data_IF_887972783345
#
_entry.id   IF_887972783345
#
_cell.length_a   1.000
_cell.length_b   1.000
_cell.length_c   1.000
_cell.angle_alpha   90.00
_cell.angle_beta   90.00
_cell.angle_gamma   90.00
#
_symmetry.space_group_name_H-M   'P 1'
#
loop_
_entity.id
_entity.type
_entity.pdbx_description
1 polymer ?
#
# COMPACT_ATOMS: atom_id res chain seq x y z
N UNK A 1 -23.00 -14.98 -6.85
CA UNK A 1 -21.51 -14.56 -6.82
C UNK A 1 -21.33 -13.14 -6.61
N UNK A 2 -21.04 -12.68 -5.57
CA UNK A 2 -20.85 -11.54 -4.69
C UNK A 2 -19.89 -10.42 -5.78
N UNK A 3 -20.52 -9.35 -6.23
CA UNK A 3 -20.03 -8.61 -6.48
C UNK A 3 -20.03 -6.95 -6.57
N UNK A 4 -18.98 -6.01 -6.72
CA UNK A 4 -18.93 -4.62 -6.31
C UNK A 4 -18.50 -4.53 -8.11
N UNK A 5 -19.99 -4.02 -8.53
CA UNK A 5 -19.94 -3.19 -9.96
C UNK A 5 -19.64 -4.91 -10.38
N UNK A 6 -18.78 -4.54 -11.88
CA UNK A 6 -17.99 -5.40 -12.45
C UNK A 6 -17.17 -6.31 -11.91
N UNK A 7 -16.28 -6.02 -10.68
CA UNK A 7 -15.35 -6.98 -10.09
C UNK A 7 -15.14 -7.83 -8.76
N UNK A 8 -15.32 -9.14 -8.67
CA UNK A 8 -15.16 -9.77 -8.12
C UNK A 8 -14.65 -9.58 -6.59
N UNK A 9 -13.70 -7.80 -5.91
CA UNK A 9 -13.92 -7.87 -5.16
C UNK A 9 -13.63 -6.39 -4.72
N UNK A 10 -14.15 -5.88 -3.28
CA UNK A 10 -14.16 -4.83 -3.02
C UNK A 10 -13.39 -3.53 -3.25
N UNK A 11 -13.18 -3.32 -4.58
CA UNK A 11 -11.84 -2.32 -5.43
C UNK A 11 -11.93 -0.84 -5.10
N UNK A 12 -10.65 -0.20 -4.64
CA UNK A 12 -10.43 1.02 -4.14
C UNK A 12 -11.50 1.80 -5.09
N UNK A 13 -11.30 1.47 -6.66
CA UNK A 13 -12.19 2.40 -7.50
C UNK A 13 -13.50 2.26 -7.05
N UNK A 14 -14.54 1.13 -6.72
CA UNK A 14 -15.67 1.16 -6.22
C UNK A 14 -15.84 1.66 -4.74
N UNK A 15 -15.36 2.01 -4.04
CA UNK A 15 -15.79 2.69 -3.05
C UNK A 15 -15.62 4.15 -2.85
N UNK A 16 -14.73 4.46 -4.25
CA UNK A 16 -14.29 5.88 -4.19
C UNK A 16 -15.71 6.46 -5.03
N UNK A 17 -15.91 5.98 -5.75
CA UNK A 17 -17.63 6.03 -6.17
C UNK A 17 -18.43 6.34 -5.35
N UNK A 18 -18.89 5.13 -4.77
CA UNK A 18 -19.48 5.39 -3.63
C UNK A 18 -19.47 6.34 -2.68
N UNK A 19 -18.33 6.88 -1.95
CA UNK A 19 -18.50 7.34 -1.49
C UNK A 19 -18.15 8.96 -1.60
N UNK A 20 -17.84 9.25 -2.98
CA UNK A 20 -17.56 10.68 -3.65
C UNK A 20 -18.55 10.71 -4.99
N UNK A 21 -19.27 9.89 -5.09
CA UNK A 21 -20.24 10.08 -6.83
C UNK A 21 -19.64 10.19 -7.68
N UNK A 22 -18.03 10.32 -7.93
CA UNK A 22 -17.77 10.03 -8.98
C UNK A 22 -16.29 9.29 -8.89
N UNK A 23 -14.96 9.25 -9.79
CA UNK A 23 -13.58 8.71 -9.81
C UNK A 23 -12.87 9.72 -9.28
N UNK A 24 -12.26 9.06 -8.04
CA UNK A 24 -11.19 9.66 -7.72
C UNK A 24 -9.96 9.49 -7.90
N UNK A 25 -8.84 10.17 -8.02
CA UNK A 25 -7.13 9.75 -8.67
C UNK A 25 -6.45 10.11 -7.48
N UNK A 26 -4.96 9.43 -7.46
CA UNK A 26 -4.16 10.04 -6.61
C UNK A 26 -3.34 10.83 -7.22
N UNK A 27 -2.99 11.77 -6.43
CA UNK A 27 -1.73 12.74 -6.54
C UNK A 27 -0.70 12.51 -5.86
N UNK A 28 0.86 11.85 -6.34
CA UNK A 28 1.59 11.14 -5.61
C UNK A 28 2.74 12.27 -5.13
N UNK A 29 2.84 12.75 -3.67
CA UNK A 29 3.38 13.85 -3.01
C UNK A 29 4.62 13.59 -2.66
N UNK A 30 5.67 14.21 -2.67
CA UNK A 30 6.62 14.16 -1.74
C UNK A 30 7.09 15.46 -0.84
N UNK A 31 7.05 15.06 0.42
CA UNK A 31 6.94 16.05 1.79
C UNK A 31 8.41 16.21 1.73
N UNK A 32 9.72 15.59 1.47
CA UNK A 32 10.71 15.65 1.88
C UNK A 32 11.75 14.91 2.89
N UNK A 33 10.95 13.97 3.57
CA UNK A 33 11.04 13.01 4.43
C UNK A 33 11.95 12.22 4.61
N UNK A 34 12.36 11.20 5.25
CA UNK A 34 13.61 10.38 5.22
C UNK A 34 12.92 8.88 5.38
N UNK A 35 13.39 8.59 5.71
CA UNK A 35 13.22 6.77 7.02
C UNK A 35 14.54 6.99 7.56
N UNK A 36 14.50 6.21 8.77
CA UNK A 36 14.86 5.99 10.11
C UNK A 36 15.76 4.13 9.41
N UNK A 37 15.30 3.52 8.24
CA UNK A 37 16.16 2.30 7.98
C UNK A 37 17.38 3.02 6.90
N UNK A 38 17.57 4.49 6.29
CA UNK A 38 18.37 5.32 5.93
C UNK A 38 19.33 5.86 6.26
N UNK A 39 18.93 7.08 7.44
CA UNK A 39 19.63 7.87 7.89
C UNK A 39 20.44 7.57 8.54
N UNK A 40 20.73 6.83 9.30
CA UNK A 40 21.63 5.73 10.31
C UNK A 40 20.53 5.77 11.45
N UNK A 41 19.77 6.00 11.97
CA UNK A 41 18.58 6.09 13.19
C UNK A 41 19.25 4.52 13.53
N UNK A 42 18.32 3.54 12.79
CA UNK A 42 18.09 2.11 12.61
C UNK A 42 19.02 1.26 11.58
N UNK A 43 19.45 2.12 10.33
CA UNK A 43 19.97 1.69 9.39
C UNK A 43 20.96 2.42 8.19
N UNK A 44 21.53 1.80 7.42
CA UNK A 44 22.22 3.05 6.45
C UNK A 44 21.74 2.36 5.01
N UNK A 45 21.11 1.14 4.93
CA UNK A 45 20.76 0.70 3.68
C UNK A 45 19.27 0.88 3.10
N UNK A 46 18.32 0.91 4.18
CA UNK A 46 17.03 0.32 3.92
C UNK A 46 16.94 -1.04 3.84
N UNK A 47 15.35 -1.12 3.36
CA UNK A 47 14.64 -2.60 2.99
C UNK A 47 15.58 -3.12 2.30
N UNK A 48 15.75 -4.37 1.85
CA UNK A 48 16.74 -5.15 0.95
C UNK A 48 15.94 -5.00 -0.53
N UNK A 49 14.73 -4.55 -0.28
CA UNK A 49 13.61 -4.27 -1.68
C UNK A 49 13.48 -3.15 -2.12
N UNK A 50 14.03 -2.36 -1.22
CA UNK A 50 13.54 -0.85 -1.15
C UNK A 50 14.71 -0.22 -2.27
N UNK A 51 13.84 0.61 -3.74
CA UNK A 51 15.42 1.37 -4.63
C UNK A 51 15.71 2.59 -3.79
N UNK A 52 16.45 3.41 -4.55
CA UNK A 52 16.91 4.71 -3.91
C UNK A 52 15.85 5.59 -3.62
N UNK A 53 14.94 5.35 -4.72
CA UNK A 53 13.94 6.47 -4.79
C UNK A 53 12.68 6.83 -2.84
N UNK A 54 13.20 5.36 -2.20
CA UNK A 54 12.36 5.22 -1.38
C UNK A 54 10.37 4.99 -1.58
N UNK A 55 10.45 3.98 -2.41
CA UNK A 55 8.94 3.56 -3.09
C UNK A 55 8.17 5.02 -3.41
N UNK A 56 9.21 6.24 -3.42
CA UNK A 56 8.60 7.80 -4.21
C UNK A 56 9.20 7.47 -5.49
N UNK A 57 9.72 6.60 -6.31
CA UNK A 57 9.79 6.50 -7.96
C UNK A 57 8.67 7.29 -8.61
N UNK A 58 7.43 7.37 -8.58
CA UNK A 58 6.59 8.35 -9.01
C UNK A 58 6.16 9.13 -8.38
N UNK A 59 6.50 9.85 -7.29
CA UNK A 59 5.71 11.25 -6.74
C UNK A 59 6.51 12.52 -6.96
N UNK A 60 6.16 13.52 -6.96
CA UNK A 60 6.26 14.74 -7.60
C UNK A 60 7.87 15.00 -6.77
N UNK A 61 8.39 16.37 -7.49
CA UNK A 61 9.70 17.05 -7.22
C UNK A 61 9.58 17.71 -5.43
N UNK A 62 9.91 16.93 -4.43
CA UNK A 62 10.58 17.57 -3.36
C UNK A 62 10.66 19.20 -2.85
N UNK A 63 11.10 19.83 -4.21
CA UNK A 63 11.40 21.15 -4.06
C UNK A 63 10.70 21.94 -4.47
N UNK A 64 9.59 21.72 -4.96
CA UNK A 64 7.99 22.24 -4.66
C UNK A 64 7.28 22.13 -3.65
N UNK A 65 6.57 23.45 -3.76
CA UNK A 65 5.33 23.65 -2.45
C UNK A 65 4.58 22.39 -2.92
N UNK A 66 4.00 21.97 -1.97
CA UNK A 66 2.74 20.97 -1.93
C UNK A 66 1.67 21.17 -2.82
N UNK A 67 1.45 22.83 -2.86
CA UNK A 67 0.13 22.71 -3.70
C UNK A 67 0.57 23.08 -4.97
N UNK A 68 1.99 23.49 -5.12
CA UNK A 68 2.85 23.45 -6.92
C UNK A 68 2.69 21.82 -7.65
N UNK A 69 2.99 20.63 -6.87
CA UNK A 69 3.27 19.51 -6.56
C UNK A 69 1.31 18.97 -6.69
N UNK A 70 0.68 19.30 -6.27
CA UNK A 70 -0.51 18.79 -6.75
C UNK A 70 -1.54 19.53 -7.78
N UNK A 71 -1.09 20.53 -7.80
CA UNK A 71 -1.47 21.20 -8.90
C UNK A 71 -0.94 20.49 -10.71
N UNK A 72 0.40 20.85 -10.07
CA UNK A 72 1.33 19.86 -11.56
C UNK A 72 0.64 18.29 -12.22
N UNK A 73 0.59 17.98 -11.14
CA UNK A 73 -0.21 16.45 -11.32
C UNK A 73 -1.60 16.27 -11.65
N UNK A 74 -2.03 17.09 -11.23
CA UNK A 74 -4.03 17.46 -12.03
C UNK A 74 -3.94 17.66 -13.19
N UNK A 75 -2.87 18.67 -13.40
CA UNK A 75 -2.57 19.48 -14.83
C UNK A 75 -2.84 18.28 -16.16
N UNK A 76 -1.84 17.17 -15.48
CA UNK A 76 -1.20 15.86 -16.43
C UNK A 76 -2.20 15.18 -15.96
N UNK A 77 -3.25 15.10 -15.22
CA UNK A 77 -4.30 13.78 -14.98
C UNK A 77 -5.59 14.20 -15.79
N UNK A 78 -5.90 15.78 -15.79
CA UNK A 78 -6.77 16.35 -16.04
C UNK A 78 -6.93 16.30 -17.86
N UNK A 79 -5.50 16.71 -18.30
CA UNK A 79 -5.54 16.62 -19.86
C UNK A 79 -5.95 15.62 -20.57
N UNK A 80 -6.40 14.32 -19.64
CA UNK A 80 -6.75 13.21 -20.56
C UNK A 80 -8.12 12.66 -20.35
N UNK A 81 -8.73 13.06 -18.81
CA UNK A 81 -10.20 12.93 -18.76
C UNK A 81 -10.83 14.02 -17.54
N UNK A 82 -11.71 14.50 -18.02
CA UNK A 82 -12.60 15.37 -16.72
C UNK A 82 -12.53 14.82 -15.27
N UNK A 83 -12.11 15.37 -14.56
CA UNK A 83 -12.22 14.85 -13.00
C UNK A 83 -11.46 15.72 -12.19
N UNK A 84 -12.07 16.14 -11.35
CA UNK A 84 -12.52 16.97 -10.10
C UNK A 84 -12.14 16.53 -8.72
N UNK A 85 -12.01 15.65 -8.33
CA UNK A 85 -11.50 14.59 -6.64
C UNK A 85 -10.43 14.43 -6.76
N UNK A 86 -9.39 14.32 -6.18
CA UNK A 86 -7.90 13.76 -5.82
C UNK A 86 -8.09 13.32 -4.23
N UNK A 87 -7.13 12.35 -3.85
CA UNK A 87 -6.60 12.23 -2.49
C UNK A 87 -4.81 12.63 -2.94
N UNK A 88 -4.79 13.42 -2.16
CA UNK A 88 -3.42 13.68 -2.22
C UNK A 88 -2.35 12.62 -1.23
N UNK A 89 -1.84 12.26 -1.67
CA UNK A 89 -1.12 10.68 -1.13
C UNK A 89 0.64 11.01 -0.77
N UNK A 90 1.02 11.14 0.12
CA UNK A 90 2.51 11.28 0.46
C UNK A 90 3.46 9.70 0.48
N UNK A 91 3.95 9.41 -0.52
CA UNK A 91 4.51 8.24 -0.99
C UNK A 91 6.09 8.17 -0.65
N UNK A 92 6.44 8.86 -0.60
CA UNK A 92 8.06 8.83 -0.67
C UNK A 92 8.84 8.41 0.67
N UNK A 93 9.55 7.63 0.93
CA UNK A 93 10.04 7.26 2.30
C UNK A 93 8.92 6.76 3.32
N UNK A 94 9.94 7.68 4.66
CA UNK A 94 8.60 7.45 5.55
C UNK A 94 7.83 8.90 6.16
N UNK A 95 6.64 9.03 5.67
CA UNK A 95 5.98 10.14 5.46
C UNK A 95 5.73 10.91 6.88
N UNK A 96 6.03 10.17 8.22
CA UNK A 96 5.66 10.73 9.27
C UNK A 96 6.86 11.11 10.12
N UNK A 97 7.96 10.65 9.73
CA UNK A 97 9.40 10.52 9.96
C UNK A 97 9.89 12.26 9.67
N UNK A 98 9.39 13.06 10.38
CA UNK A 98 10.23 14.68 10.55
C UNK A 98 9.05 15.16 11.66
N UNK A 99 9.68 16.55 12.29
CA UNK A 99 9.17 17.37 12.88
C UNK A 99 7.80 17.75 12.89
N UNK A 100 6.91 17.19 13.86
CA UNK A 100 5.70 17.51 13.63
C UNK A 100 4.84 18.88 13.11
N UNK A 101 5.74 20.00 13.55
CA UNK A 101 6.05 21.14 12.81
C UNK A 101 5.90 21.61 11.75
N UNK A 102 6.90 20.39 11.11
CA UNK A 102 6.73 20.49 9.69
C UNK A 102 5.58 19.44 8.96
N UNK A 103 5.16 18.52 9.75
CA UNK A 103 4.40 17.52 9.13
C UNK A 103 3.16 18.20 8.97
N UNK A 104 2.78 19.21 10.01
CA UNK A 104 1.43 19.85 10.65
C UNK A 104 1.97 20.91 9.05
N UNK A 105 2.78 21.57 8.68
CA UNK A 105 3.15 22.89 7.46
C UNK A 105 1.90 21.65 6.28
N UNK A 106 3.07 21.09 5.86
CA UNK A 106 2.20 19.96 4.77
C UNK A 106 1.54 19.17 4.73
N UNK A 107 0.66 18.93 5.52
CA UNK A 107 -0.42 18.05 6.14
C UNK A 107 -1.99 18.72 5.67
N UNK A 108 -1.93 20.31 6.16
CA UNK A 108 -2.59 21.03 6.02
C UNK A 108 -2.90 21.99 4.97
N UNK A 109 -1.16 22.35 4.30
CA UNK A 109 -0.97 22.73 2.70
C UNK A 109 -1.66 21.50 1.56
N UNK A 110 -1.62 20.08 2.09
CA UNK A 110 -2.46 19.44 1.13
C UNK A 110 -4.20 19.30 1.24
N UNK A 111 -4.39 19.57 2.71
CA UNK A 111 -5.72 19.21 3.12
C UNK A 111 -6.64 20.32 2.75
N UNK A 112 -6.49 21.36 2.74
CA UNK A 112 -6.70 22.73 2.34
C UNK A 112 -6.89 22.98 0.85
N UNK A 113 -6.20 21.91 -0.32
CA UNK A 113 -6.65 22.42 -1.32
C UNK A 113 -7.71 21.99 -1.98
N UNK A 114 -8.88 22.60 -2.38
CA UNK A 114 -10.10 22.67 -2.71
C UNK A 114 -10.79 21.17 -3.51
N UNK A 115 -9.85 20.65 -4.45
CA UNK A 115 -9.96 19.34 -5.03
C UNK A 115 -9.38 18.36 -4.59
N UNK A 116 -9.02 18.31 -3.10
CA UNK A 116 -8.41 17.40 -2.36
C UNK A 116 -9.49 16.63 -1.43
N UNK A 117 -10.25 15.82 -1.50
CA UNK A 117 -11.06 14.84 -0.65
C UNK A 117 -10.39 14.03 0.18
N UNK A 118 -9.34 13.46 0.47
CA UNK A 118 -9.04 12.71 1.38
C UNK A 118 -7.38 12.95 1.11
N UNK A 119 -6.54 13.17 2.59
CA UNK A 119 -5.31 12.46 2.68
C UNK A 119 -4.77 10.95 3.03
N UNK A 120 -3.99 11.27 2.32
CA UNK A 120 -3.21 9.83 2.31
C UNK A 120 -1.57 9.55 2.76
N UNK A 121 -1.37 8.74 3.63
CA UNK A 121 0.14 9.03 4.46
C UNK A 121 0.66 7.83 4.52
N UNK A 122 1.67 6.97 3.53
CA UNK A 122 2.33 6.13 4.04
C UNK A 122 3.66 6.10 4.45
N UNK A 123 3.66 5.31 5.62
CA UNK A 123 4.53 5.41 6.86
C UNK A 123 4.90 3.99 7.19
N UNK A 124 5.56 4.33 8.28
CA UNK A 124 5.63 2.92 9.26
C UNK A 124 5.38 3.37 10.66
N UNK A 125 5.30 1.82 11.17
CA UNK A 125 4.64 1.72 12.42
C UNK A 125 5.25 2.41 13.86
N UNK A 126 6.31 2.33 13.99
CA UNK A 126 7.48 3.08 14.94
C UNK A 126 7.55 4.53 14.32
N UNK A 127 6.84 5.21 13.67
CA UNK A 127 7.11 6.91 13.55
C UNK A 127 5.54 7.50 13.53
N UNK A 128 5.11 6.46 14.25
CA UNK A 128 3.37 7.22 14.98
C UNK A 128 3.86 7.63 16.37
N UNK A 129 4.62 8.88 16.82
CA UNK A 129 4.43 9.33 18.30
C UNK A 129 3.53 9.67 18.38
N UNK A 130 2.99 10.45 19.69
CA UNK A 130 1.98 10.80 20.24
C UNK A 130 1.72 12.03 19.75
N UNK A 131 2.61 12.66 19.23
CA UNK A 131 2.27 14.23 18.47
C UNK A 131 1.80 14.01 17.47
N UNK A 132 2.43 13.00 16.76
CA UNK A 132 1.72 12.98 15.12
C UNK A 132 0.05 12.27 15.27
N UNK A 133 -0.36 11.32 15.98
CA UNK A 133 -1.47 10.96 16.35
C UNK A 133 -2.01 12.35 16.39
N UNK A 134 -1.91 12.72 17.46
CA UNK A 134 -2.64 14.21 17.75
C UNK A 134 -2.97 14.92 16.57
N UNK A 135 -1.54 14.88 15.66
CA UNK A 135 -2.04 15.86 14.43
C UNK A 135 -2.97 15.49 13.47
N UNK A 136 -2.97 13.66 13.12
CA UNK A 136 -3.46 13.47 12.45
C UNK A 136 -4.75 13.20 12.81
N UNK A 137 -5.15 12.99 14.12
CA UNK A 137 -6.69 13.43 14.34
C UNK A 137 -7.31 14.77 14.00
N UNK A 138 -6.47 15.84 14.64
CA UNK A 138 -7.38 17.01 14.13
C UNK A 138 -7.28 17.04 12.80
N UNK A 139 -6.19 16.77 11.40
CA UNK A 139 -6.63 16.84 10.02
C UNK A 139 -8.05 15.98 9.44
N UNK A 140 -8.24 14.65 10.36
CA UNK A 140 -9.42 14.16 10.16
C UNK A 140 -10.49 14.66 10.31
N UNK A 141 -10.62 15.40 11.18
CA UNK A 141 -11.91 16.45 11.60
C UNK A 141 -11.72 16.71 10.06
N UNK A 142 -11.36 17.63 9.27
CA UNK A 142 -10.92 18.27 8.40
C UNK A 142 -11.88 17.72 7.51
N UNK A 143 -10.81 16.72 6.89
CA UNK A 143 -11.20 15.75 5.76
C UNK A 143 -10.40 14.06 5.88
N UNK A 144 -10.96 13.04 5.69
CA UNK A 144 -10.70 11.97 5.72
C UNK A 144 -9.42 11.75 5.46
N UNK A 145 -8.74 11.06 6.77
CA UNK A 145 -7.20 10.91 6.71
C UNK A 145 -7.16 9.15 6.85
N UNK A 146 -6.09 9.00 5.29
CA UNK A 146 -5.86 7.29 5.49
C UNK A 146 -4.17 7.03 6.09
N UNK A 147 -4.15 6.01 6.97
CA UNK A 147 -2.81 6.14 7.17
C UNK A 147 -2.52 4.25 6.75
N UNK A 148 -1.18 4.78 5.15
CA UNK A 148 -1.39 3.48 4.79
C UNK A 148 0.13 3.09 5.77
N UNK A 149 0.21 2.06 6.43
CA UNK A 149 1.06 0.98 7.39
C UNK A 149 1.84 0.12 6.18
N UNK A 150 3.05 0.13 5.98
CA UNK A 150 4.44 -0.91 6.05
C UNK A 150 4.15 -2.06 7.02
N UNK A 151 3.33 -3.20 6.77
CA UNK A 151 3.38 -4.77 7.40
C UNK A 151 4.34 -5.63 6.86
N UNK A 152 4.43 -5.24 5.66
CA UNK A 152 5.10 -6.39 4.46
C UNK A 152 4.68 -8.19 5.07
N UNK A 153 4.88 -8.67 6.28
CA UNK A 153 4.46 -9.62 6.26
C UNK A 153 4.37 -9.88 8.28
N UNK A 154 4.01 -10.92 8.59
CA UNK A 154 3.45 -10.85 9.85
C UNK A 154 5.15 -11.54 10.67
N UNK A 155 5.68 -12.52 9.38
CA UNK A 155 6.87 -13.89 9.91
C UNK A 155 7.91 -12.69 10.29
N UNK A 156 8.06 -12.66 11.93
CA UNK A 156 10.02 -12.29 12.11
C UNK A 156 10.75 -12.95 11.63
N UNK A 157 11.02 -13.67 10.97
CA UNK A 157 12.59 -14.16 10.53
C UNK A 157 12.50 -13.15 9.03
N UNK A 158 11.25 -13.65 8.13
CA UNK A 158 11.20 -12.81 6.84
C UNK A 158 11.20 -11.05 7.23
N UNK A 159 11.02 -10.67 8.35
CA UNK A 159 10.95 -9.38 8.54
C UNK A 159 11.79 -8.74 8.96
N UNK A 160 13.28 -9.88 9.30
CA UNK A 160 14.42 -9.46 9.81
C UNK A 160 15.21 -9.41 8.53
N UNK A 161 14.90 -10.79 7.52
CA UNK A 161 15.45 -10.75 6.37
C UNK A 161 15.28 -9.50 5.40
N UNK A 162 14.29 -9.05 5.26
CA UNK A 162 13.66 -7.53 4.90
C UNK A 162 14.34 -6.25 5.19
N UNK A 163 15.27 -6.61 6.56
CA UNK A 163 15.37 -5.41 7.35
C UNK A 163 13.99 -4.10 7.59
N UNK A 164 13.20 -4.85 8.04
CA UNK A 164 11.12 -4.16 8.23
C UNK A 164 12.00 -2.89 9.65
N UNK A 165 12.59 -3.79 10.46
CA UNK A 165 13.57 -2.77 11.42
C UNK A 165 12.35 -2.64 12.97
N UNK A 166 11.16 -2.65 12.92
CA UNK A 166 10.49 -3.12 13.98
C UNK A 166 9.65 -4.48 14.21
N UNK A 167 8.87 -4.74 15.37
CA UNK A 167 8.28 -5.95 15.98
C UNK A 167 7.39 -5.85 15.21
N UNK A 168 6.31 -6.95 15.62
CA UNK A 168 4.73 -7.29 14.68
C UNK A 168 3.95 -6.43 15.97
N UNK A 169 4.80 -6.61 17.42
CA UNK A 169 3.69 -5.42 18.21
C UNK A 169 4.00 -4.02 17.96
N UNK A 170 4.89 -3.77 17.68
CA UNK A 170 4.99 -2.30 16.98
C UNK A 170 3.91 -1.93 15.80
N UNK A 171 3.54 -3.10 14.77
CA UNK A 171 2.24 -2.62 14.21
C UNK A 171 0.80 -2.66 14.90
N UNK A 172 0.71 -3.78 15.84
CA UNK A 172 -0.30 -4.24 16.32
C UNK A 172 -0.79 -2.59 17.05
N UNK A 173 0.05 -1.81 17.74
CA UNK A 173 0.25 -0.56 18.62
C UNK A 173 -0.36 0.36 17.80
N UNK A 174 0.23 0.45 16.64
CA UNK A 174 -0.44 1.97 15.98
C UNK A 174 -1.41 1.34 15.11
N UNK A 175 -1.89 0.14 14.70
CA UNK A 175 -3.10 0.12 14.29
C UNK A 175 -4.32 0.33 15.14
N UNK A 176 -3.97 -0.33 16.60
CA UNK A 176 -4.91 -0.09 17.51
C UNK A 176 -4.86 2.25 17.87
N UNK A 177 -4.10 3.14 17.94
CA UNK A 177 -3.91 3.88 18.40
C UNK A 177 -4.71 4.48 17.18
N UNK A 178 -4.25 4.13 15.46
CA UNK A 178 -4.98 4.64 14.87
C UNK A 178 -6.54 5.12 14.26
N UNK A 179 -6.99 4.03 15.01
CA UNK A 179 -8.66 3.14 14.87
C UNK A 179 -8.87 4.09 15.89
N UNK A 180 -8.37 4.14 17.13
CA UNK A 180 -8.95 4.58 18.46
C UNK A 180 -9.27 6.19 17.89
N UNK A 181 -8.59 6.80 17.15
CA UNK A 181 -8.96 8.30 16.35
C UNK A 181 -9.73 8.63 15.27
N UNK A 182 -10.39 6.90 14.87
CA UNK A 182 -10.81 6.58 13.89
C UNK A 182 -10.61 6.90 12.46
N UNK A 183 -9.41 7.15 12.61
CA UNK A 183 -8.25 7.21 11.43
C UNK A 183 -8.12 5.89 10.37
N UNK A 184 -8.49 5.65 9.32
CA UNK A 184 -8.71 4.64 8.23
C UNK A 184 -7.15 4.01 8.18
N UNK A 185 -7.16 2.66 8.57
CA UNK A 185 -5.85 1.79 8.19
C UNK A 185 -5.72 1.28 6.84
N UNK A 186 -4.67 1.29 6.07
CA UNK A 186 -4.19 0.61 4.89
C UNK A 186 -3.29 0.13 5.24
N UNK A 187 -3.49 -1.31 4.87
CA UNK A 187 -1.95 -2.51 5.09
C UNK A 187 -1.69 -2.70 3.86
N UNK A 188 -0.07 -2.10 3.87
CA UNK A 188 1.24 -2.76 2.64
C UNK A 188 1.74 -4.18 3.18
N UNK A 189 1.30 -5.58 2.21
CA UNK A 189 1.81 -6.41 2.29
C UNK A 189 2.87 -6.76 1.33
N UNK A 190 3.16 -7.23 1.04
CA UNK A 190 4.46 -8.10 -0.28
C UNK A 190 4.42 -9.39 -0.23
N UNK A 191 3.93 -10.16 -1.49
CA UNK A 191 3.23 -11.26 -1.78
C UNK A 191 4.51 -11.86 -2.47
N UNK A 192 5.29 -13.11 -1.77
CA UNK A 192 6.66 -13.73 -2.65
C UNK A 192 7.77 -13.24 -2.25
N UNK A 193 7.79 -13.13 -0.71
CA UNK A 193 9.04 -12.51 -0.04
C UNK A 193 9.92 -13.89 0.02
N UNK A 194 11.02 -13.73 -0.13
CA UNK A 194 12.14 -15.32 0.34
C UNK A 194 11.51 -15.84 1.92
N UNK A 195 11.55 -17.16 1.26
CA UNK A 195 11.19 -17.79 2.52
C UNK A 195 9.79 -17.97 3.05
N UNK A 196 8.76 -17.15 2.24
CA UNK A 196 7.40 -17.74 2.67
C UNK A 196 6.76 -18.16 1.68
N UNK A 197 6.19 -19.53 2.13
CA UNK A 197 5.16 -19.88 1.54
C UNK A 197 4.02 -19.78 1.27
N UNK A 198 2.96 -20.40 0.40
CA UNK A 198 1.52 -19.94 0.27
C UNK A 198 0.96 -20.00 1.82
N UNK A 199 0.95 -20.99 2.65
CA UNK A 199 0.67 -21.35 3.99
C UNK A 199 0.86 -20.05 4.65
N UNK A 200 1.91 -19.03 4.73
CA UNK A 200 2.51 -18.21 5.24
C UNK A 200 1.93 -16.90 4.83
N UNK A 201 1.31 -16.99 3.50
CA UNK A 201 0.67 -15.09 3.10
C UNK A 201 -0.47 -15.59 3.71
N UNK A 202 -1.28 -16.94 3.83
CA UNK A 202 -2.56 -16.78 4.14
C UNK A 202 -2.66 -16.43 5.56
N UNK A 203 -1.72 -17.24 6.49
CA UNK A 203 -1.81 -17.02 7.80
C UNK A 203 -1.38 -15.00 7.93
N UNK A 204 -0.97 -14.57 6.70
CA UNK A 204 -0.95 -13.04 6.98
C UNK A 204 -2.33 -12.64 6.57
N UNK A 205 -2.90 -12.72 5.59
CA UNK A 205 -4.24 -12.80 5.74
C UNK A 205 -5.58 -12.69 6.67
N UNK A 206 -5.39 -14.33 7.29
CA UNK A 206 -6.20 -14.27 8.51
C UNK A 206 -5.69 -13.43 9.85
N UNK A 207 -4.48 -13.21 10.36
CA UNK A 207 -4.10 -11.82 11.07
C UNK A 207 -4.97 -10.51 10.84
N UNK A 208 -4.63 -10.35 9.67
CA UNK A 208 -5.09 -8.65 9.08
C UNK A 208 -6.58 -9.08 8.89
N UNK A 209 -7.63 -10.32 8.87
CA UNK A 209 -9.08 -9.93 9.05
C UNK A 209 -9.47 -9.64 10.60
N UNK A 210 -8.46 -10.50 11.77
CA UNK A 210 -8.73 -9.83 12.72
C UNK A 210 -8.43 -8.53 13.54
N UNK A 211 -7.63 -7.99 12.85
CA UNK A 211 -6.94 -6.56 12.47
C UNK A 211 -8.50 -5.43 12.55
N UNK A 212 -8.90 -5.60 11.93
CA UNK A 212 -10.52 -4.95 11.30
C UNK A 212 -9.62 -4.05 10.82
N UNK A 213 -8.62 -3.66 9.82
CA UNK A 213 -8.21 -2.87 9.00
C UNK A 213 -8.98 -2.59 7.82
N UNK A 214 -9.28 -1.09 7.26
CA UNK A 214 -10.14 -0.78 6.07
C UNK A 214 -10.31 -1.08 4.81
N UNK A 215 -8.44 -1.23 4.60
CA UNK A 215 -8.18 -1.49 3.04
C UNK A 215 -6.17 -1.88 3.29
N UNK A 216 -6.38 -3.01 1.74
CA UNK A 216 -5.37 -3.42 1.73
C UNK A 216 -4.47 -3.35 0.25
N UNK A 217 -3.12 -3.67 0.55
CA UNK A 217 -2.44 -3.65 -0.58
C UNK A 217 -1.59 -4.74 -0.91
N UNK A 218 -2.36 -5.89 -1.90
CA UNK A 218 -1.29 -7.61 -2.25
C UNK A 218 -0.31 -6.99 -2.99
N UNK A 219 0.61 -6.55 -2.49
CA UNK A 219 1.78 -5.63 -3.86
C UNK A 219 2.92 -6.97 -3.41
N UNK A 220 3.54 -7.26 -5.52
CA UNK A 220 3.62 -8.53 -6.13
C UNK A 220 5.57 -7.60 -5.48
N UNK A 221 6.26 -9.14 -4.97
CA UNK A 221 7.77 -8.45 -5.05
C UNK A 221 8.00 -8.07 -6.11
N UNK A 222 9.10 -6.97 -6.08
CA UNK A 222 9.77 -6.65 -6.87
C UNK A 222 11.18 -6.73 -6.95
N UNK A 223 12.03 -7.31 -7.66
CA UNK A 223 13.76 -6.97 -7.60
C UNK A 223 14.08 -5.82 -8.73
N UNK A 224 14.55 -5.11 -8.13
CA UNK A 224 14.81 -3.50 -9.13
C UNK A 224 16.65 -3.48 -8.91
N UNK A 225 16.86 -3.32 -9.44
CA UNK A 225 18.60 -3.06 -9.92
C UNK A 225 18.78 -2.11 -8.38
N UNK A 226 20.14 -2.58 -8.43
CA UNK A 226 20.50 -1.23 -6.98
C UNK A 226 20.27 -1.89 -5.98
N UNK A 227 19.39 -2.86 -5.60
CA UNK A 227 18.67 -3.51 -4.33
C UNK A 227 19.85 -4.63 -3.90
N UNK A 228 20.04 -4.90 -2.48
CA UNK A 228 20.49 -5.84 -1.97
C UNK A 228 20.05 -7.09 -2.25
N UNK A 229 18.66 -6.95 -2.47
CA UNK A 229 17.23 -7.99 -2.86
C UNK A 229 18.27 -8.47 -4.63
N UNK A 230 18.30 -7.83 -5.27
CA UNK A 230 18.78 -7.68 -6.44
C UNK A 230 20.11 -8.96 -6.77
N UNK A 231 20.84 -8.30 -6.05
CA UNK A 231 22.06 -9.97 -5.25
C UNK A 231 21.88 -11.00 -5.04
N UNK A 232 20.96 -10.89 -4.31
CA UNK A 232 20.48 -12.35 -3.66
C UNK A 232 19.69 -12.93 -4.95
N UNK A 233 18.63 -12.02 -5.29
CA UNK A 233 18.47 -13.11 -6.72
C UNK A 233 19.43 -13.53 -7.80
N UNK A 234 20.54 -12.60 -8.04
CA UNK A 234 21.07 -13.26 -8.90
C UNK A 234 22.03 -14.44 -8.83
N UNK A 235 22.32 -14.44 -7.30
CA UNK A 235 22.51 -15.58 -6.72
C UNK A 235 21.78 -17.08 -6.45
N UNK A 236 20.68 -16.43 -7.19
CA UNK A 236 19.90 -17.89 -7.26
C UNK A 236 19.15 -18.20 -6.18
N UNK A 237 19.14 -17.35 -4.60
CA UNK A 237 18.90 -18.13 -3.29
C UNK A 237 17.46 -17.74 -3.26
N UNK A 238 16.65 -17.47 -3.89
CA UNK A 238 15.44 -17.34 -4.02
C UNK A 238 15.03 -16.91 -6.05
N UNK A 239 13.78 -17.29 -5.87
CA UNK A 239 13.34 -16.91 -6.98
C UNK A 239 11.57 -16.29 -7.21
N UNK A 240 11.83 -15.27 -7.88
CA UNK A 240 10.44 -14.96 -8.08
C UNK A 240 9.08 -15.91 -8.77
N UNK A 241 7.93 -15.03 -8.33
CA UNK A 241 6.55 -16.09 -9.00
C UNK A 241 6.63 -16.09 -10.62
N UNK A 242 5.83 -16.81 -11.37
CA UNK A 242 5.49 -17.12 -12.59
C UNK A 242 4.54 -16.23 -12.42
N UNK A 243 3.80 -15.92 -13.34
CA UNK A 243 2.73 -14.76 -14.14
C UNK A 243 1.17 -15.76 -13.21
N UNK A 244 1.44 -16.62 -13.59
CA UNK A 244 -0.02 -17.80 -12.75
C UNK A 244 0.08 -18.38 -11.46
N UNK A 245 1.42 -18.82 -11.17
CA UNK A 245 1.57 -18.72 -9.74
C UNK A 245 1.25 -17.61 -8.96
N UNK A 246 1.54 -16.47 -9.35
CA UNK A 246 1.25 -15.23 -8.71
C UNK A 246 -0.64 -15.04 -8.84
N UNK A 247 -0.60 -15.28 -9.56
CA UNK A 247 -2.69 -15.54 -9.84
C UNK A 247 -3.33 -15.78 -9.22
N UNK A 248 -2.91 -17.40 -9.22
CA UNK A 248 -3.66 -18.55 -8.10
C UNK A 248 -3.54 -17.69 -6.77
N UNK A 249 -2.25 -16.96 -6.45
CA UNK A 249 -2.15 -16.70 -4.66
C UNK A 249 -2.63 -15.75 -4.40
N UNK A 250 -2.74 -14.23 -5.62
CA UNK A 250 -3.67 -13.76 -5.35
C UNK A 250 -5.35 -13.63 -5.22
N UNK A 251 -5.86 -14.77 -5.98
CA UNK A 251 -7.03 -15.18 -5.45
C UNK A 251 -7.54 -16.20 -4.69
N UNK A 252 -6.18 -16.35 -4.03
CA UNK A 252 -6.31 -17.39 -2.67
C UNK A 252 -6.46 -16.32 -1.58
N UNK A 253 -5.62 -15.52 -2.06
CA UNK A 253 -5.81 -14.37 -0.57
C UNK A 253 -6.98 -13.46 -0.43
N UNK A 254 -7.45 -12.93 -2.08
CA UNK A 254 -9.15 -12.63 -2.18
C UNK A 254 -9.72 -13.08 -0.90
N UNK A 255 -9.95 -14.50 -1.68
CA UNK A 255 -10.95 -15.71 -1.10
C UNK A 255 -11.00 -15.28 0.62
N UNK A 256 -9.82 -15.62 1.11
CA UNK A 256 -9.60 -15.64 2.40
C UNK A 256 -9.70 -14.52 2.89
N UNK A 257 -9.60 -12.77 2.41
CA UNK A 257 -10.17 -11.70 2.95
C UNK A 257 -11.71 -11.41 3.58
N UNK A 258 -12.11 -10.70 4.26
CA UNK A 258 -13.13 -10.54 4.80
C UNK A 258 -13.50 -9.19 3.74
N UNK A 259 -15.04 -9.76 2.97
CA UNK A 259 -15.51 -8.86 2.48
C UNK A 259 -15.64 -7.33 2.48
N UNK A 260 -15.68 -6.37 3.36
CA UNK A 260 -15.49 -5.17 4.19
C UNK A 260 -13.91 -4.70 3.44
N UNK A 261 -13.14 -5.41 3.79
CA UNK A 261 -11.78 -5.23 3.43
C UNK A 261 -11.61 -4.27 1.71
N UNK A 262 -10.81 -3.25 2.09
CA UNK A 262 -10.94 -2.85 0.73
C UNK A 262 -9.30 -2.90 -0.25
N UNK A 263 -9.84 -3.46 -1.59
CA UNK A 263 -8.40 -4.31 -1.85
C UNK A 263 -8.40 -2.51 -2.82
N UNK A 264 -7.13 -1.83 -2.02
CA UNK A 264 -6.17 -0.94 -2.97
C UNK A 264 -5.25 -1.22 -4.10
N UNK A 265 -4.83 -2.37 -3.89
CA UNK A 265 -4.57 -3.00 -4.96
C UNK A 265 -3.59 -4.59 -4.69
N UNK A 266 -3.60 -5.27 -6.13
CA UNK A 266 -3.39 -6.40 -6.74
C UNK A 266 -2.26 -6.97 -6.79
N UNK A 267 -1.12 -6.04 -7.33
CA UNK A 267 0.03 -5.65 -7.66
C UNK A 267 0.31 -4.56 -7.61
N UNK A 268 2.31 -4.66 -7.89
CA UNK A 268 3.23 -3.47 -7.83
C UNK A 268 2.85 -2.89 -9.31
N UNK A 269 3.50 -1.51 -8.83
CA UNK A 269 3.95 -1.03 -9.96
C UNK A 269 5.80 -0.72 -9.82
N UNK A 270 6.76 -1.15 -10.16
CA UNK A 270 8.49 -1.00 -10.14
C UNK A 270 8.49 0.03 -11.65
N UNK A 271 9.72 0.74 -10.94
CA UNK A 271 10.39 1.50 -12.39
C UNK A 271 10.91 0.75 -13.53
N UNK A 272 9.94 0.86 -14.64
CA UNK A 272 10.69 0.44 -15.63
C UNK A 272 11.84 0.10 -15.90
N UNK A 273 12.63 0.79 -15.86
CA UNK A 273 14.06 1.40 -16.12
C UNK A 273 14.84 0.24 -15.01
N UNK A 274 14.26 0.33 -13.76
CA UNK A 274 14.85 -0.73 -12.58
C UNK A 274 14.88 -1.94 -12.76
N UNK A 275 13.23 -2.13 -13.15
CA UNK A 275 12.91 -3.41 -12.68
C UNK A 275 13.82 -4.93 -13.48
N UNK A 276 14.09 -5.67 -12.63
CA UNK A 276 15.37 -7.19 -13.11
C UNK A 276 14.09 -8.39 -13.03
N UNK A 277 13.04 -8.68 -12.14
CA UNK A 277 12.11 -9.66 -12.05
C UNK A 277 10.88 -9.13 -11.08
N UNK A 278 9.64 -9.61 -10.92
CA UNK A 278 9.76 -10.37 -12.84
C UNK A 278 9.02 -9.39 -13.51
N UNK A 279 9.58 -9.58 -15.05
CA UNK A 279 9.44 -9.07 -16.36
C UNK A 279 8.35 -9.10 -16.40
N UNK A 280 6.92 -9.98 -16.27
CA UNK A 280 5.59 -9.51 -16.78
C UNK A 280 4.63 -8.85 -16.08
N UNK A 281 5.62 -8.28 -14.79
CA UNK A 281 4.94 -7.33 -13.66
C UNK A 281 4.58 -6.13 -14.41
N UNK A 282 5.53 -5.78 -15.80
CA UNK A 282 5.36 -4.46 -16.71
C UNK A 282 4.56 -4.37 -17.33
N UNK A 283 3.29 -5.46 -17.86
CA UNK A 283 2.25 -5.57 -18.15
C UNK A 283 0.74 -5.63 -17.26
N UNK A 284 0.80 -4.44 -15.98
CA UNK A 284 0.19 -4.30 -15.57
C UNK A 284 -1.34 -4.40 -15.89
N UNK A 285 -2.04 -4.20 -16.98
CA UNK A 285 -3.79 -4.21 -17.70
C UNK A 285 -3.74 -5.87 -17.91
N UNK A 286 -2.84 -6.34 -18.88
CA UNK A 286 -3.11 -7.66 -18.82
C UNK A 286 -3.28 -8.37 -17.79
N UNK A 287 -2.62 -8.21 -16.63
CA UNK A 287 -1.89 -9.17 -15.40
C UNK A 287 -3.46 -8.74 -14.70
N UNK A 288 -4.38 -7.30 -15.08
CA UNK A 288 -5.40 -7.20 -14.00
C UNK A 288 -6.97 -7.96 -15.24
N UNK A 289 -6.58 -7.57 -16.01
CA UNK A 289 -7.86 -8.65 -16.76
C UNK A 289 -7.88 -10.21 -16.88
N UNK A 290 -6.29 -10.84 -17.04
CA UNK A 290 -6.40 -12.32 -16.38
C UNK A 290 -6.58 -12.71 -15.26
N UNK A 291 -6.43 -11.77 -14.13
CA UNK A 291 -6.80 -11.75 -12.82
C UNK A 291 -8.29 -11.67 -12.98
N UNK A 292 -8.94 -10.98 -13.42
CA UNK A 292 -10.62 -11.03 -13.44
C UNK A 292 -11.25 -12.30 -14.29
N UNK A 293 -10.65 -12.59 -15.17
CA UNK A 293 -10.90 -13.97 -16.27
C UNK A 293 -11.00 -15.15 -15.46
N UNK A 294 -9.87 -15.47 -14.98
CA UNK A 294 -9.66 -16.49 -13.68
C UNK A 294 -10.50 -16.57 -12.52
N UNK A 295 -10.81 -15.23 -12.38
CA UNK A 295 -11.85 -15.45 -11.15
C UNK A 295 -13.47 -15.56 -11.28
N UNK A 296 -13.59 -15.16 -12.38
CA UNK A 296 -14.79 -15.64 -13.48
C UNK A 296 -14.83 -17.29 -13.50
N UNK A 297 -14.32 -17.69 -14.30
CA UNK A 297 -14.08 -18.90 -14.56
C UNK A 297 -14.14 -19.88 -13.07
N UNK A 298 -13.55 -19.37 -11.82
CA UNK A 298 -13.46 -19.98 -11.10
C UNK A 298 -14.80 -19.80 -9.88
N UNK A 299 -15.40 -19.05 -10.43
CA UNK A 299 -16.42 -18.27 -9.54
C UNK A 299 -16.26 -17.44 -8.09
N UNK A 300 -14.72 -17.20 -7.99
CA UNK A 300 -14.34 -17.08 -6.91
C UNK A 300 -14.59 -15.48 -6.81
N UNK A 301 -14.78 -15.11 -5.24
CA UNK A 301 -14.57 -13.34 -4.90
C UNK A 301 -13.96 -13.25 -3.71
N UNK A 302 -14.16 -12.14 -3.54
CA UNK A 302 -13.69 -11.70 -2.02
C UNK A 302 -14.43 -12.48 -1.00
N UNK A 303 -14.00 -13.58 0.34
CA UNK A 303 -14.58 -13.62 0.93
C UNK A 303 -15.02 -15.12 0.99
N UNK A 304 -15.29 -15.55 -0.53
CA UNK A 304 -15.42 -17.28 -0.23
C UNK A 304 -15.28 -17.71 0.42
N UNK A 305 -14.16 -18.28 1.05
CA UNK A 305 -13.44 -19.05 1.66
C UNK A 305 -13.94 -19.14 2.81
N UNK A 306 -14.17 -17.79 3.71
CA UNK A 306 -14.89 -17.19 5.03
C UNK A 306 -16.37 -17.72 5.10
N UNK A 307 -16.93 -17.34 3.86
CA UNK A 307 -18.15 -18.09 3.92
C UNK A 307 -18.64 -19.41 4.08
N UNK A 308 -17.99 -20.83 3.44
CA UNK A 308 -17.49 -21.67 3.39
C UNK A 308 -17.07 -21.96 4.65
N UNK A 309 -16.61 -21.80 5.47
CA UNK A 309 -15.98 -21.99 6.66
C UNK A 309 -17.21 -21.57 8.02
N UNK A 310 -17.83 -20.93 7.38
CA UNK A 310 -18.70 -20.55 8.15
C UNK A 310 -20.46 -21.29 8.25
N UNK A 311 -20.25 -21.93 7.29
CA UNK A 311 -21.48 -22.58 6.86
C UNK A 311 -20.97 -24.51 7.58
N UNK A 312 -20.22 -24.44 7.31
CA UNK A 312 -19.84 -26.01 7.99
C UNK A 312 -19.43 -26.00 9.29
N UNK A 313 -19.59 -25.09 10.51
CA UNK A 313 -19.75 -24.74 11.78
C UNK A 313 -21.70 -25.13 12.36
#
# INVERSE_FOLDING_TARGET
MKRWNDKPYHSLDYMLRERYGEKVYRVALNGGMSCPNRDGTLGKKGCIFCSQGGSGDFAANAALSITEQINTQIKSLSSKRPIHKYIAYFQAYTNTYAPVEHLRKIFTEAISHPDIVALSIGTRPDCLGDDVLELLDFLNQIKPVWVELGLQTIHEDTARYIRRGYPLSCFDTAVKNLRAGGIEVIVHTILGLPGESRKDILETMAYLNAMYIQGIKLQLLHVLRGTDLAADHEAGLFRTYERDEYLNLVIDCLEHLRSDIVIHRVTGDGPKDLLIAPLWASRKREVLNLLHHRMKEKESFQGKALEILSKSQ
#
